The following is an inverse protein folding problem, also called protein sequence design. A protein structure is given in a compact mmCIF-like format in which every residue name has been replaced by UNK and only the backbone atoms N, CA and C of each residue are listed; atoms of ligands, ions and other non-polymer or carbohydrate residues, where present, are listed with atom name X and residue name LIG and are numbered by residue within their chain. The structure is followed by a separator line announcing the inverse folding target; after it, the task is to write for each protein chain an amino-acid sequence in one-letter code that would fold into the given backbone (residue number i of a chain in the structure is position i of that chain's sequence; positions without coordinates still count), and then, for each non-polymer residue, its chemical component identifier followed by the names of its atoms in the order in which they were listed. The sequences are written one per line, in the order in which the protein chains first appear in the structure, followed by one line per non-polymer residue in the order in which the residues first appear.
data_IF_638136748456
#
_entry.id   IF_638136748456
#
_cell.length_a   1.000
_cell.length_b   1.000
_cell.length_c   1.000
_cell.angle_alpha   90.00
_cell.angle_beta   90.00
_cell.angle_gamma   90.00
#
_symmetry.space_group_name_H-M   'P 1'
#
loop_
_entity.id
_entity.type
_entity.pdbx_description
1 polymer ?
#
# COMPACT_ATOMS: atom_id res chain seq x y z
N UNK A 1 7.66 4.52 22.26
CA UNK A 1 6.28 3.99 21.19
C UNK A 1 7.25 5.57 19.83
N UNK A 2 7.74 5.30 19.02
CA UNK A 2 7.97 5.79 17.81
C UNK A 2 6.67 6.69 17.61
N UNK A 3 6.60 7.80 18.01
CA UNK A 3 5.37 8.82 17.69
C UNK A 3 5.94 9.67 16.30
N UNK A 4 6.71 9.38 15.39
CA UNK A 4 6.99 9.76 13.86
C UNK A 4 6.71 8.83 12.48
N UNK A 5 6.75 7.85 12.34
CA UNK A 5 6.07 7.30 11.45
C UNK A 5 4.76 7.89 10.64
N UNK A 6 5.08 8.16 9.93
CA UNK A 6 3.77 8.57 9.15
C UNK A 6 2.94 7.05 9.08
N UNK A 7 1.40 7.59 9.05
CA UNK A 7 0.48 6.44 9.38
C UNK A 7 0.69 5.47 7.97
N UNK A 8 0.44 4.23 7.92
CA UNK A 8 0.75 3.64 6.52
C UNK A 8 -0.07 3.87 5.28
N UNK A 9 -1.07 4.49 5.17
CA UNK A 9 -2.07 5.15 4.68
C UNK A 9 -1.11 6.29 3.50
N UNK A 10 -0.64 6.82 4.88
CA UNK A 10 0.23 8.17 3.65
C UNK A 10 1.40 7.54 2.75
N UNK A 11 2.25 6.52 3.37
CA UNK A 11 3.15 5.70 3.16
C UNK A 11 2.25 5.14 1.37
N UNK A 12 1.63 4.50 1.57
CA UNK A 12 0.94 3.82 0.61
C UNK A 12 0.16 5.10 -0.46
N UNK A 13 -0.16 6.08 -0.18
CA UNK A 13 -0.53 7.29 -0.89
C UNK A 13 0.17 7.90 -1.48
N UNK A 14 1.84 8.00 -1.07
CA UNK A 14 2.82 8.43 -1.79
C UNK A 14 3.34 7.38 -2.37
N UNK A 15 3.48 5.95 -2.22
CA UNK A 15 4.05 5.18 -3.23
C UNK A 15 2.65 5.16 -4.82
N UNK A 16 1.55 4.94 -4.24
CA UNK A 16 0.94 5.26 -5.64
C UNK A 16 0.77 6.53 -6.32
N UNK A 17 1.05 7.56 -5.50
CA UNK A 17 1.60 9.12 -6.38
C UNK A 17 2.62 8.92 -7.00
N UNK A 18 3.94 8.12 -6.52
CA UNK A 18 5.21 7.99 -7.53
C UNK A 18 5.35 7.55 -8.28
N UNK A 19 4.28 5.98 -8.09
CA UNK A 19 4.90 5.34 -9.16
C UNK A 19 3.49 5.78 -10.82
N UNK A 20 2.51 6.46 -9.99
CA UNK A 20 1.52 6.92 -11.14
C UNK A 20 1.83 7.78 -11.51
N UNK A 21 2.76 8.87 -11.23
CA UNK A 21 3.30 10.41 -11.27
C UNK A 21 2.24 11.19 -11.35
N UNK A 22 1.33 11.17 -10.32
CA UNK A 22 0.39 11.78 -9.69
C UNK A 22 0.18 12.83 -8.40
N UNK A 23 0.11 13.44 -8.13
CA UNK A 23 0.03 14.52 -7.14
C UNK A 23 -0.75 13.66 -6.19
N UNK A 24 0.03 13.44 -5.15
CA UNK A 24 -0.23 13.01 -3.76
C UNK A 24 -1.86 13.56 -3.10
N UNK A 25 -2.22 14.68 -3.34
CA UNK A 25 -3.50 15.44 -3.50
C UNK A 25 -4.97 14.75 -4.41
N UNK A 26 -4.34 13.79 -5.49
CA UNK A 26 -5.44 12.93 -6.33
C UNK A 26 -5.65 11.94 -5.86
N UNK A 27 -4.80 11.06 -5.11
CA UNK A 27 -5.03 9.90 -4.32
C UNK A 27 -5.25 10.05 -2.73
N UNK A 28 -6.39 9.17 -2.62
CA UNK A 28 -7.25 9.62 -1.74
C UNK A 28 -7.18 7.84 -0.73
N UNK A 29 -7.50 7.65 0.43
CA UNK A 29 -7.70 6.05 0.90
C UNK A 29 -9.19 5.37 -0.32
N UNK A 30 -10.28 6.54 0.03
CA UNK A 30 -11.28 6.18 -0.96
C UNK A 30 -11.20 6.17 -2.32
N UNK A 31 -10.31 6.34 -2.89
CA UNK A 31 -10.12 6.44 -4.60
C UNK A 31 -9.90 5.34 -4.95
N UNK A 32 -11.21 4.31 -5.37
CA UNK A 32 -10.84 3.04 -6.49
C UNK A 32 -9.79 2.67 -7.27
N UNK A 33 -8.77 1.52 -7.25
CA UNK A 33 -8.03 1.73 -8.07
C UNK A 33 -7.87 1.49 -9.04
N UNK A 34 -9.61 1.21 -9.77
CA UNK A 34 -9.80 1.34 -11.33
C UNK A 34 -9.85 2.41 -11.61
N UNK A 35 -10.12 3.50 -10.66
CA UNK A 35 -10.35 4.93 -11.26
C UNK A 35 -8.39 5.50 -11.04
N UNK A 36 -7.99 5.10 -10.76
CA UNK A 36 -6.51 5.83 -10.64
C UNK A 36 -6.13 5.37 -11.90
N UNK A 37 -5.70 6.83 -12.47
CA UNK A 37 -5.25 7.10 -13.80
C UNK A 37 -3.78 6.50 -14.51
N UNK A 38 -4.00 5.74 -14.88
CA UNK A 38 -2.89 4.83 -15.53
C UNK A 38 -2.43 3.69 -14.62
N UNK A 39 -3.10 2.94 -13.66
CA UNK A 39 -2.85 2.00 -12.72
C UNK A 39 -3.20 0.68 -13.78
N UNK A 40 -2.10 0.01 -13.71
CA UNK A 40 -2.15 -1.43 -14.51
C UNK A 40 -2.21 -2.46 -13.11
N UNK A 41 -1.87 -3.70 -13.72
CA UNK A 41 -1.70 -4.82 -13.14
C UNK A 41 -0.37 -4.85 -12.63
N UNK A 42 0.66 -4.65 -13.78
CA UNK A 42 2.14 -4.45 -13.25
C UNK A 42 2.31 -3.27 -12.85
N UNK A 43 1.80 -2.23 -12.65
CA UNK A 43 2.01 -1.00 -11.74
C UNK A 43 1.87 -1.31 -10.09
N UNK A 44 0.33 -1.82 -10.04
CA UNK A 44 0.05 -2.70 -8.60
C UNK A 44 1.71 -3.09 -7.85
N UNK A 45 1.96 -4.33 -8.68
CA UNK A 45 3.01 -5.09 -8.32
C UNK A 45 4.11 -4.06 -7.92
N UNK A 46 4.66 -3.73 -8.62
CA UNK A 46 5.73 -2.51 -8.57
C UNK A 46 5.71 -1.80 -7.04
N UNK A 47 4.11 -1.11 -6.64
CA UNK A 47 3.72 -0.12 -5.33
C UNK A 47 3.99 -1.26 -4.41
N UNK A 48 3.39 -2.45 -4.92
CA UNK A 48 3.06 -3.58 -3.09
C UNK A 48 4.64 -4.19 -3.74
N UNK A 49 5.53 -4.33 -4.01
CA UNK A 49 6.99 -4.81 -3.86
C UNK A 49 7.49 -3.83 -3.67
N UNK A 50 7.41 -2.68 -3.48
CA UNK A 50 8.18 -1.33 -3.09
C UNK A 50 7.48 -1.55 -1.36
N UNK A 51 6.18 -1.29 -1.35
CA UNK A 51 5.79 -1.82 0.35
C UNK A 51 6.26 -2.72 1.15
N UNK A 52 6.60 -3.99 0.31
CA UNK A 52 7.05 -4.99 1.05
C UNK A 52 8.64 -5.24 1.60
N UNK A 53 9.00 -4.44 0.65
CA UNK A 53 10.77 -4.09 0.68
C UNK A 53 10.96 -3.09 2.08
N UNK A 54 9.93 -2.25 1.77
CA UNK A 54 10.24 -0.94 2.57
C UNK A 54 10.10 -1.46 4.16
N UNK A 55 8.91 -1.82 3.90
CA UNK A 55 8.43 -2.38 6.11
C UNK A 55 8.32 -4.05 5.91
N UNK A 56 9.62 -4.90 5.20
CA UNK A 56 10.18 -6.12 5.63
C UNK A 56 8.97 -6.74 5.60
N UNK A 57 8.26 -7.08 4.69
CA UNK A 57 6.65 -8.17 4.93
C UNK A 57 6.28 -8.63 3.84
N UNK A 58 5.99 -9.29 3.92
CA UNK A 58 5.22 -10.22 3.19
C UNK A 58 3.72 -10.15 2.40
N UNK A 59 4.02 -9.29 1.14
CA UNK A 59 1.58 -9.20 0.73
C UNK A 59 1.74 -10.98 0.09
N UNK A 60 -0.11 -11.68 0.17
CA UNK A 60 -0.30 -12.66 -0.47
C UNK A 60 -0.96 -12.33 -1.63
N UNK A 61 -0.63 -12.81 -2.85
CA UNK A 61 -0.97 -12.46 -4.30
C UNK A 61 -2.99 -12.51 -4.04
N UNK A 62 -3.02 -13.23 -3.43
CA UNK A 62 -4.57 -13.21 -3.24
C UNK A 62 -5.51 -12.41 -2.94
N UNK A 63 -4.77 -11.59 -2.05
CA UNK A 63 -5.42 -10.59 -1.26
C UNK A 63 -5.16 -9.73 -2.09
N UNK A 64 -4.44 -9.65 -2.87
CA UNK A 64 -4.00 -8.65 -3.73
C UNK A 64 -4.94 -8.47 -5.09
N UNK A 65 -6.03 -9.19 -5.19
CA UNK A 65 -6.79 -9.51 -6.70
C UNK A 65 -8.00 -8.89 -5.40
N UNK A 66 -8.16 -8.89 -4.49
CA UNK A 66 -9.41 -9.01 -3.76
C UNK A 66 -9.37 -7.14 -3.82
N UNK A 67 -8.47 -6.47 -3.79
CA UNK A 67 -8.30 -4.76 -3.39
C UNK A 67 -9.00 -4.14 -3.87
N UNK A 68 -9.73 -3.22 -3.61
CA UNK A 68 -10.83 -2.45 -3.70
C UNK A 68 -10.32 -1.07 -4.09
N UNK A 69 -9.78 -0.54 -3.37
CA UNK A 69 -9.42 1.02 -2.92
C UNK A 69 -7.55 1.25 -2.59
N UNK A 70 -7.13 2.55 -2.27
CA UNK A 70 -5.89 2.43 -1.90
C UNK A 70 -6.04 2.28 -0.20
N UNK A 71 -6.95 2.27 0.29
CA UNK A 71 -7.41 2.04 1.27
C UNK A 71 -7.11 0.70 1.94
N UNK A 72 -7.55 0.09 1.21
CA UNK A 72 -7.21 -1.60 1.13
C UNK A 72 -6.04 -1.90 1.11
N UNK A 73 -5.38 -1.39 0.54
CA UNK A 73 -3.83 -1.22 0.29
C UNK A 73 -2.95 -1.10 2.12
N UNK A 74 -3.78 -0.09 2.33
CA UNK A 74 -2.67 0.50 3.69
C UNK A 74 -3.46 -0.75 4.59
N UNK A 75 -4.53 -0.87 4.77
CA UNK A 75 -5.20 -1.77 5.40
C UNK A 75 -4.42 -3.44 5.51
N UNK A 76 -3.94 -3.94 4.37
CA UNK A 76 -3.63 -4.87 3.92
C UNK A 76 -1.97 -4.76 4.67
N UNK A 77 -1.15 -3.61 4.30
CA UNK A 77 0.02 -3.64 5.16
C UNK A 77 -0.01 -3.64 6.48
N UNK A 78 -1.03 -2.90 7.40
CA UNK A 78 -0.68 -3.20 8.48
C UNK A 78 -1.35 -4.08 8.91
N UNK A 79 -2.16 -4.83 8.47
CA UNK A 79 -2.47 -6.01 9.37
C UNK A 79 -0.91 -7.46 8.99
N UNK A 80 -0.53 -7.18 7.54
CA UNK A 80 0.86 -7.96 7.40
C UNK A 80 2.30 -7.62 8.52
N UNK A 81 1.92 -6.34 8.67
CA UNK A 81 2.94 -5.78 9.55
C UNK A 81 2.24 -5.97 11.45
N UNK A 82 1.62 -6.19 12.04
CA UNK A 82 1.12 -6.94 12.70
C UNK A 82 1.76 -8.55 12.90
N UNK A 83 1.00 -9.40 11.62
CA UNK A 83 1.37 -10.34 11.77
C UNK A 83 3.06 -11.01 11.77
N UNK A 84 3.65 -9.71 11.20
CA UNK A 84 5.57 -9.83 11.12
C UNK A 84 6.01 -9.31 12.54
N UNK A 85 5.57 -8.68 13.32
CA UNK A 85 5.34 -8.26 14.70
C UNK A 85 5.31 -9.61 15.67
N UNK A 86 4.33 -10.13 15.63
CA UNK A 86 3.88 -11.61 16.51
C UNK A 86 4.59 -12.71 16.25
N UNK A 87 5.11 -12.69 15.21
CA UNK A 87 5.98 -14.17 14.60
C UNK A 87 7.57 -14.14 15.15
N UNK A 88 8.16 -12.72 15.76
CA UNK A 88 9.21 -12.55 16.49
C UNK A 88 9.46 -12.62 17.90
N UNK A 89 8.87 -12.98 18.99
CA UNK A 89 8.34 -13.48 20.06
C UNK A 89 8.80 -14.84 20.86
#
# INVERSE_FOLDING_TARGET
MDENRPPVGDTVRSAFASELFLPLGKVTGDTPLTELAGLDSVKLLRVVAALEMQYAITLDDEQLYDLGTVEDVAVLVEKALETSAVSGG
#
